data_IF_826483370282
#
_entry.id   IF_826483370282
#
_cell.length_a   1.000
_cell.length_b   1.000
_cell.length_c   1.000
_cell.angle_alpha   90.00
_cell.angle_beta   90.00
_cell.angle_gamma   90.00
#
_symmetry.space_group_name_H-M   'P 1'
#
loop_
_entity.id
_entity.type
_entity.pdbx_description
1 polymer ?
#
# COMPACT_ATOMS: atom_id res chain seq x y z
N UNK A 1 -27.42 -9.86 1.68
CA UNK A 1 -25.96 -10.30 1.64
C UNK A 1 -25.74 -10.18 2.11
N UNK A 2 -24.21 -11.25 1.73
CA UNK A 2 -22.85 -11.89 2.95
C UNK A 2 -21.68 -11.12 2.39
N UNK A 3 -20.91 -10.69 3.78
CA UNK A 3 -19.22 -10.18 3.40
C UNK A 3 -18.74 -11.42 3.87
N UNK A 4 -17.85 -11.39 2.74
CA UNK A 4 -16.91 -12.86 3.06
C UNK A 4 -15.35 -12.60 2.57
N UNK A 5 -14.24 -12.77 3.21
CA UNK A 5 -13.10 -13.52 3.03
C UNK A 5 -12.75 -14.18 1.95
N UNK A 6 -13.02 -14.30 0.70
CA UNK A 6 -12.39 -14.59 -0.29
C UNK A 6 -11.45 -14.12 -1.02
N UNK A 7 -10.04 -15.50 -0.85
CA UNK A 7 -9.40 -15.09 -2.19
C UNK A 7 -9.74 -15.63 -3.05
N UNK A 8 -8.78 -15.66 -4.39
CA UNK A 8 -8.21 -16.30 -5.51
C UNK A 8 -8.86 -17.76 -5.71
N UNK A 9 -9.28 -18.46 -6.42
CA UNK A 9 -9.41 -19.95 -5.97
C UNK A 9 -7.91 -20.86 -5.88
N UNK A 10 -7.48 -20.49 -6.75
CA UNK A 10 -5.27 -21.04 -6.25
C UNK A 10 -5.21 -20.73 -5.30
N UNK A 11 -5.72 -19.86 -4.55
CA UNK A 11 -4.61 -19.75 -3.67
C UNK A 11 -5.35 -20.74 -1.95
N UNK A 12 -4.58 -21.02 -1.16
CA UNK A 12 -4.36 -21.66 0.20
C UNK A 12 -5.48 -21.02 0.91
N UNK A 13 -5.98 -21.32 1.86
CA UNK A 13 -7.08 -20.86 2.99
C UNK A 13 -7.20 -19.55 3.84
N UNK A 14 -5.91 -20.17 4.41
CA UNK A 14 -5.00 -18.57 4.62
C UNK A 14 -4.90 -17.55 4.47
N UNK A 15 -3.97 -18.19 3.07
CA UNK A 15 -3.11 -17.45 2.20
C UNK A 15 -4.44 -16.20 1.52
N UNK A 16 -5.44 -16.43 1.05
CA UNK A 16 -6.57 -16.40 0.34
C UNK A 16 -7.51 -15.03 1.61
N UNK A 17 -7.56 -15.32 2.71
CA UNK A 17 -7.94 -14.58 4.08
C UNK A 17 -7.20 -13.50 3.86
N UNK A 18 -5.79 -13.40 4.02
CA UNK A 18 -4.90 -12.55 4.52
C UNK A 18 -5.38 -11.63 2.94
N UNK A 19 -4.80 -12.27 1.33
CA UNK A 19 -5.17 -11.08 0.14
C UNK A 19 -6.24 -10.54 0.20
N UNK A 20 -7.70 -11.23 0.86
CA UNK A 20 -8.93 -10.21 0.66
C UNK A 20 -9.14 -9.32 1.40
N UNK A 21 -8.13 -9.08 2.85
CA UNK A 21 -8.05 -8.05 3.09
C UNK A 21 -7.50 -7.09 2.89
N UNK A 22 -6.19 -7.57 2.09
CA UNK A 22 -5.25 -6.28 1.20
C UNK A 22 -6.23 -5.99 0.31
N UNK A 23 -6.57 -6.52 -0.79
CA UNK A 23 -7.71 -6.74 -1.79
C UNK A 23 -8.92 -5.57 -1.47
N UNK A 24 -9.52 -6.19 -0.78
CA UNK A 24 -10.52 -4.89 0.21
C UNK A 24 -10.07 -3.68 0.97
N UNK A 25 -9.43 -3.64 1.33
CA UNK A 25 -8.60 -2.62 1.54
C UNK A 25 -8.51 -2.00 0.46
N UNK A 26 -7.61 -1.78 -0.67
CA UNK A 26 -7.05 -1.21 -1.96
C UNK A 26 -8.40 -0.76 -2.54
N UNK A 27 -9.39 -1.76 -2.83
CA UNK A 27 -10.80 -1.57 -3.66
C UNK A 27 -11.18 -0.20 -2.68
N UNK A 28 -11.28 0.29 -1.66
CA UNK A 28 -11.67 1.22 -0.22
C UNK A 28 -10.94 2.07 -0.89
N UNK A 29 -9.59 2.10 -0.72
CA UNK A 29 -8.89 3.24 -0.73
C UNK A 29 -9.07 3.93 -2.24
N UNK A 30 -9.15 3.13 -3.40
CA UNK A 30 -9.91 3.29 -4.53
C UNK A 30 -10.98 4.72 -4.67
N UNK A 31 -12.23 4.16 -3.40
CA UNK A 31 -13.17 4.80 -3.49
C UNK A 31 -12.98 5.89 -2.87
N UNK A 32 -11.83 6.00 -1.36
CA UNK A 32 -12.40 6.93 -1.13
C UNK A 32 -11.41 8.10 -1.75
N UNK A 33 -10.51 7.78 -2.60
CA UNK A 33 -9.99 9.18 -3.78
C UNK A 33 -10.12 9.19 -5.02
N UNK A 34 -11.88 8.62 -5.15
CA UNK A 34 -11.89 8.62 -6.38
C UNK A 34 -12.61 10.04 -6.85
N UNK A 35 -12.53 10.41 -8.08
CA UNK A 35 -13.03 12.05 -8.53
C UNK A 35 -12.74 12.84 -7.63
N UNK A 36 -11.04 12.60 -6.75
CA UNK A 36 -10.50 13.74 -6.11
C UNK A 36 -9.43 14.63 -7.37
N UNK A 37 -10.12 16.02 -7.12
CA UNK A 37 -9.32 16.71 -8.24
C UNK A 37 -7.67 16.91 -7.81
N UNK A 38 -6.76 17.54 -9.10
CA UNK A 38 -5.30 17.47 -8.82
C UNK A 38 -4.99 18.33 -7.56
N UNK A 39 -5.78 19.48 -7.02
CA UNK A 39 -5.70 20.47 -6.15
C UNK A 39 -5.89 19.57 -5.17
N UNK A 40 -7.43 18.73 -4.66
CA UNK A 40 -7.51 17.81 -3.89
C UNK A 40 -6.27 17.03 -3.61
N UNK A 41 -5.77 16.09 -4.23
CA UNK A 41 -4.54 15.33 -4.29
C UNK A 41 -3.38 15.30 -3.26
N UNK A 42 -3.13 16.81 -4.11
CA UNK A 42 -2.20 17.80 -3.22
C UNK A 42 -2.06 17.95 -2.17
N UNK A 43 -2.64 18.29 -1.57
CA UNK A 43 -3.53 19.50 -0.41
C UNK A 43 -2.90 18.84 0.51
N UNK A 44 -2.39 19.45 1.71
CA UNK A 44 -0.98 19.00 2.88
C UNK A 44 -1.53 19.44 3.81
N UNK A 45 -3.40 19.72 3.97
CA UNK A 45 -4.26 20.07 5.19
C UNK A 45 -4.08 21.74 5.42
N UNK A 46 -4.66 22.04 6.49
CA UNK A 46 -5.11 23.56 7.03
C UNK A 46 -3.82 24.48 7.01
N UNK A 47 -2.76 23.64 7.21
CA UNK A 47 -1.42 24.65 7.65
C UNK A 47 -0.20 24.35 6.81
N UNK A 48 -0.78 23.26 5.93
CA UNK A 48 0.08 22.73 4.65
C UNK A 48 1.44 21.84 5.23
N UNK A 49 1.05 21.09 6.57
CA UNK A 49 2.27 20.67 7.09
C UNK A 49 1.77 19.28 7.27
N UNK A 50 0.94 18.44 6.63
CA UNK A 50 0.94 17.32 6.48
C UNK A 50 1.26 16.29 5.21
N UNK A 51 1.55 15.24 4.90
CA UNK A 51 1.47 14.37 4.09
C UNK A 51 0.57 14.66 3.45
N UNK A 52 0.26 14.59 1.75
CA UNK A 52 -1.01 15.01 0.98
C UNK A 52 -1.19 13.66 0.77
N UNK A 53 -3.09 13.55 -0.27
CA UNK A 53 -3.30 12.24 -0.69
C UNK A 53 -1.98 11.56 -1.83
N UNK A 54 -1.23 12.26 -2.52
CA UNK A 54 -0.56 11.76 -3.73
C UNK A 54 0.72 11.29 -3.19
N UNK A 55 1.12 11.83 -1.86
CA UNK A 55 2.59 11.46 -1.24
C UNK A 55 1.97 9.99 -0.84
N UNK A 56 0.93 9.98 0.31
CA UNK A 56 0.43 8.49 0.57
C UNK A 56 0.11 7.97 -0.08
N UNK A 57 -0.47 7.82 -1.23
CA UNK A 57 -0.42 6.88 -1.80
C UNK A 57 0.85 6.43 -2.18
N UNK A 58 1.97 6.80 -3.52
CA UNK A 58 3.01 6.64 -3.57
C UNK A 58 3.57 5.93 -2.40
N UNK A 59 3.60 6.48 -1.10
CA UNK A 59 4.30 5.81 0.16
C UNK A 59 3.66 4.23 0.14
N UNK A 60 2.53 4.20 0.39
CA UNK A 60 1.68 3.08 0.64
C UNK A 60 2.15 2.26 -0.48
N UNK A 61 1.92 2.35 -2.12
CA UNK A 61 2.59 1.50 -3.01
C UNK A 61 4.15 1.11 -2.54
N UNK A 62 4.98 2.09 -2.34
CA UNK A 62 6.33 1.62 -2.02
C UNK A 62 6.29 0.61 -1.26
N UNK A 63 5.76 0.83 0.58
CA UNK A 63 6.04 0.11 1.38
C UNK A 63 5.34 -1.36 0.66
N UNK A 64 4.37 -1.67 0.21
CA UNK A 64 3.68 -2.89 -0.25
C UNK A 64 4.72 -3.44 -1.12
N UNK A 65 5.22 -2.65 -2.23
CA UNK A 65 6.41 -3.19 -3.03
C UNK A 65 7.69 -4.14 -1.94
N UNK A 66 7.65 -3.13 -1.60
CA UNK A 66 9.07 -3.93 -0.32
C UNK A 66 8.74 -4.67 -0.10
N UNK A 67 7.53 -5.58 0.66
CA UNK A 67 7.20 -6.48 0.99
C UNK A 67 6.91 -7.56 0.43
N UNK A 68 6.61 -7.05 -0.47
CA UNK A 68 6.55 -8.11 -2.04
C UNK A 68 7.67 -8.72 -2.49
N UNK A 69 9.09 -7.74 -2.19
CA UNK A 69 10.61 -8.18 -2.49
C UNK A 69 10.93 -9.29 -0.73
N UNK A 70 10.88 -8.43 -0.45
CA UNK A 70 11.09 -9.30 1.50
C UNK A 70 10.35 -10.72 1.27
N UNK A 71 9.58 -11.07 0.86
CA UNK A 71 8.50 -12.24 1.11
C UNK A 71 9.08 -13.32 0.15
N UNK A 72 9.59 -12.40 -1.01
CA UNK A 72 10.47 -13.48 -2.26
C UNK A 72 11.86 -13.77 -1.51
N UNK A 73 12.42 -12.93 -1.00
CA UNK A 73 13.68 -12.92 -0.26
C UNK A 73 14.74 -12.49 -1.81
N UNK A 74 14.58 -11.53 -2.19
CA UNK A 74 14.92 -10.95 -3.67
C UNK A 74 15.53 -9.62 -3.44
N UNK A 75 16.14 -8.93 -4.02
CA UNK A 75 16.93 -7.80 -3.86
C UNK A 75 15.63 -6.77 -5.06
N UNK A 76 15.37 -5.33 -4.48
CA UNK A 76 14.31 -4.81 -5.34
C UNK A 76 15.52 -4.50 -6.84
N UNK A 77 14.84 -4.56 -7.81
CA UNK A 77 15.39 -4.00 -9.19
C UNK A 77 15.69 -2.35 -8.53
N UNK A 78 16.83 -1.91 -9.52
CA UNK A 78 16.61 -0.25 -9.25
C UNK A 78 15.93 0.42 -10.04
N UNK A 79 15.05 -0.32 -11.42
CA UNK A 79 14.23 0.58 -12.02
C UNK A 79 12.96 0.75 -11.13
N UNK A 80 12.72 -0.10 -10.40
CA UNK A 80 11.40 0.11 -9.26
C UNK A 80 11.50 0.55 -8.15
N UNK A 81 13.07 0.72 -7.75
CA UNK A 81 13.35 1.37 -6.67
C UNK A 81 13.21 3.05 -6.99
N UNK A 82 13.48 3.33 -8.42
CA UNK A 82 13.70 4.72 -8.76
C UNK A 82 12.25 5.13 -8.72
N UNK A 83 11.56 4.41 -9.48
CA UNK A 83 10.02 4.52 -10.08
C UNK A 83 9.12 4.54 -8.49
N UNK A 84 8.83 4.05 -7.47
CA UNK A 84 7.95 3.93 -6.18
C UNK A 84 8.88 4.12 -4.80
N UNK A 85 10.24 4.31 -4.67
CA UNK A 85 11.25 5.24 -3.85
C UNK A 85 11.02 6.82 -4.39
N UNK A 86 11.90 6.92 -2.91
CA UNK A 86 12.48 5.89 -1.84
C UNK A 86 11.39 5.97 -0.72
N UNK A 87 11.73 5.31 0.24
CA UNK A 87 10.41 5.15 1.44
C UNK A 87 10.06 6.78 2.07
N UNK A 88 11.41 7.52 2.35
CA UNK A 88 11.58 8.50 3.49
C UNK A 88 12.75 9.25 2.47
N UNK A 89 12.57 10.38 2.46
CA UNK A 89 13.02 11.57 1.97
C UNK A 89 14.05 11.91 3.44
N UNK A 90 14.84 12.86 2.99
CA UNK A 90 15.40 13.68 4.34
C UNK A 90 14.76 14.50 5.31
N UNK A 91 15.25 14.42 6.40
CA UNK A 91 14.65 14.22 7.94
C UNK A 91 13.39 13.80 7.97
N UNK A 92 13.34 12.09 7.69
CA UNK A 92 12.62 11.31 7.74
C UNK A 92 10.72 11.13 7.41
N UNK A 93 10.78 12.31 6.48
CA UNK A 93 9.40 13.04 6.03
C UNK A 93 9.35 11.87 4.25
N UNK A 94 8.06 11.92 4.22
CA UNK A 94 7.79 11.23 2.76
C UNK A 94 8.44 12.61 1.81
N UNK A 95 8.69 11.72 0.78
CA UNK A 95 9.27 12.39 -0.48
C UNK A 95 8.45 13.58 -0.70
N UNK A 96 9.11 14.71 -1.44
CA UNK A 96 7.91 15.96 -1.78
C UNK A 96 7.33 15.40 -3.63
N UNK A 97 5.94 15.56 -3.63
CA UNK A 97 5.25 15.10 -4.46
C UNK A 97 4.09 16.29 -5.09
N UNK A 98 4.57 16.58 -6.10
CA UNK A 98 2.85 17.28 -6.80
C UNK A 98 2.98 17.50 -7.86
N UNK A 99 1.69 17.67 -8.64
CA UNK A 99 1.05 17.58 -9.86
C UNK A 99 0.95 16.24 -10.22
N UNK A 100 1.39 15.63 -9.77
CA UNK A 100 1.03 13.58 -10.48
C UNK A 100 -0.11 13.55 -10.52
N UNK A 101 -0.85 12.97 -11.25
CA UNK A 101 -2.40 12.89 -11.45
C UNK A 101 -2.84 11.54 -10.87
N UNK A 102 -3.71 11.62 -10.65
CA UNK A 102 -4.70 10.62 -9.71
C UNK A 102 -4.44 8.94 -10.55
N UNK A 103 -5.08 9.38 -11.89
CA UNK A 103 -4.51 8.01 -12.69
C UNK A 103 -3.28 7.11 -12.77
N UNK A 104 -2.02 8.51 -12.72
CA UNK A 104 -0.79 7.77 -12.65
C UNK A 104 -0.56 6.72 -11.79
N UNK A 105 -1.26 7.69 -10.40
CA UNK A 105 -0.49 6.94 -8.74
C UNK A 105 -1.40 5.66 -8.74
N UNK A 106 -2.65 5.54 -9.13
CA UNK A 106 -3.24 4.67 -9.07
C UNK A 106 -2.81 3.61 -10.13
N UNK A 107 -2.72 3.76 -11.71
CA UNK A 107 -1.93 2.56 -11.85
C UNK A 107 -0.72 2.20 -11.66
N UNK A 108 -0.10 3.06 -10.88
CA UNK A 108 0.99 2.69 -10.57
C UNK A 108 1.02 1.24 -9.05
N UNK A 109 -0.07 1.55 -8.44
CA UNK A 109 -0.52 0.95 -7.25
C UNK A 109 -1.33 -0.29 -7.69
N UNK A 110 -2.14 -0.27 -8.76
CA UNK A 110 -2.62 -1.24 -9.44
C UNK A 110 -1.63 -2.54 -9.62
N UNK A 111 -0.29 -2.33 -10.46
CA UNK A 111 0.88 -2.90 -10.73
C UNK A 111 1.26 -3.40 -9.30
N UNK A 112 1.48 -2.95 -8.27
CA UNK A 112 2.03 -3.49 -6.85
C UNK A 112 0.98 -4.65 -6.17
N UNK A 113 -0.41 -4.01 -6.03
CA UNK A 113 -1.67 -5.01 -5.93
C UNK A 113 -1.53 -6.22 -6.85
N UNK A 114 -1.00 -6.15 -8.30
CA UNK A 114 -1.19 -7.42 -9.24
C UNK A 114 -0.07 -7.97 -8.60
N UNK A 115 1.24 -8.15 -8.36
CA UNK A 115 2.60 -8.80 -8.02
C UNK A 115 1.93 -9.05 -6.49
N UNK A 116 1.31 -8.54 -5.77
CA UNK A 116 0.94 -9.43 -4.45
C UNK A 116 0.12 -10.50 -4.62
N UNK A 117 -0.90 -9.90 -5.25
CA UNK A 117 -1.83 -11.64 -6.05
C UNK A 117 -1.13 -12.60 -6.74
N UNK A 118 0.01 -12.07 -7.65
CA UNK A 118 0.47 -13.49 -8.06
C UNK A 118 1.57 -13.88 -6.86
N UNK A 119 2.11 -13.14 -6.04
CA UNK A 119 2.97 -13.49 -4.91
C UNK A 119 2.52 -14.26 -3.90
N UNK A 120 1.06 -14.02 -3.63
CA UNK A 120 -0.34 -15.07 -2.58
C UNK A 120 -0.64 -16.26 -3.58
N UNK A 121 -0.80 -16.33 -4.99
CA UNK A 121 -1.08 -17.40 -5.27
C UNK A 121 -0.02 -18.23 -5.79
N UNK A 122 1.26 -18.03 -5.23
CA UNK A 122 2.34 -18.83 -5.24
C UNK A 122 2.73 -19.46 -4.01
N UNK A 123 1.96 -18.63 -2.74
CA UNK A 123 2.11 -19.25 -1.41
C UNK A 123 1.57 -20.56 -0.62
N UNK A 124 2.02 -21.08 -0.11
CA UNK A 124 1.11 -22.02 0.59
C UNK A 124 1.04 -21.47 2.27
N UNK A 125 -0.26 -21.98 2.64
CA UNK A 125 -0.02 -21.98 4.23
C UNK A 125 0.57 -22.09 4.86
N UNK A 126 1.38 -23.53 4.50
CA UNK A 126 3.14 -23.66 5.62
C UNK A 126 3.76 -22.74 5.20
N UNK A 127 4.29 -22.09 4.10
CA UNK A 127 5.44 -20.93 4.20
C UNK A 127 4.88 -19.73 4.90
N UNK A 128 3.53 -19.31 5.07
CA UNK A 128 3.44 -18.09 6.16
C UNK A 128 3.94 -17.81 7.74
N UNK A 129 4.68 -19.18 7.74
CA UNK A 129 5.18 -18.97 9.15
C UNK A 129 6.77 -18.97 8.92
N UNK A 130 7.22 -19.30 7.33
CA UNK A 130 8.73 -18.55 7.47
C UNK A 130 8.80 -17.07 7.72
N UNK A 131 10.46 -17.28 8.29
CA UNK A 131 10.79 -15.73 9.06
C UNK A 131 11.27 -14.64 7.23
N UNK A 132 10.93 -13.84 7.58
CA UNK A 132 11.65 -13.03 6.77
C UNK A 132 12.63 -11.90 7.44
N UNK A 133 13.58 -11.24 6.96
CA UNK A 133 14.19 -9.81 7.22
C UNK A 133 13.00 -8.63 7.66
N UNK A 134 13.09 -8.01 8.68
CA UNK A 134 12.13 -7.13 8.90
C UNK A 134 13.13 -5.45 9.84
N UNK A 135 12.87 -4.44 9.92
CA UNK A 135 13.42 -3.06 10.23
C UNK A 135 14.06 -3.68 11.74
N UNK A 136 15.48 -2.82 11.68
CA UNK A 136 16.63 -2.72 12.78
C UNK A 136 16.58 -4.04 13.20
N UNK A 137 17.22 -5.02 12.21
CA UNK A 137 17.47 -6.38 12.77
C UNK A 137 16.29 -7.58 13.38
N UNK A 138 14.93 -7.07 13.11
CA UNK A 138 13.79 -7.67 13.71
C UNK A 138 13.74 -8.93 12.38
N UNK A 139 12.89 -10.11 12.82
CA UNK A 139 12.33 -10.87 11.38
C UNK A 139 10.58 -10.69 11.98
N UNK A 140 10.48 -10.93 11.11
CA UNK A 140 8.12 -11.52 10.74
C UNK A 140 8.21 -12.26 9.98
N UNK A 141 6.90 -13.00 9.97
CA UNK A 141 6.64 -13.60 9.12
C UNK A 141 6.17 -13.54 7.99
N UNK A 142 5.94 -14.08 7.33
CA UNK A 142 5.45 -13.80 6.05
C UNK A 142 3.89 -13.24 6.70
N UNK A 143 2.86 -14.00 6.65
CA UNK A 143 1.47 -14.06 6.95
C UNK A 143 1.33 -12.62 8.33
N UNK A 144 2.35 -12.24 8.99
CA UNK A 144 2.39 -10.84 9.50
C UNK A 144 2.72 -9.72 8.71
N UNK A 145 3.65 -10.03 7.56
CA UNK A 145 3.94 -8.88 6.49
C UNK A 145 2.95 -8.90 5.32
N UNK A 146 1.75 -9.90 5.21
CA UNK A 146 0.60 -9.73 4.76
C UNK A 146 -0.42 -8.71 4.86
N UNK A 147 -0.69 -9.35 6.74
CA UNK A 147 -1.40 -8.50 7.06
C UNK A 147 -1.02 -7.29 7.52
N UNK A 148 0.48 -7.08 7.90
CA UNK A 148 0.97 -5.42 7.75
C UNK A 148 0.74 -4.47 6.49
N UNK A 149 0.58 -5.06 5.45
CA UNK A 149 -0.03 -4.36 4.29
C UNK A 149 -1.22 -3.75 3.81
N UNK A 150 -2.18 -4.62 4.84
CA UNK A 150 -3.68 -4.20 4.97
C UNK A 150 -3.60 -3.60 6.16
N UNK A 151 -2.91 -3.22 7.15
CA UNK A 151 -3.51 -2.56 8.25
C UNK A 151 -2.44 -1.04 8.05
N UNK A 152 -1.24 -1.30 7.36
CA UNK A 152 -0.56 0.10 7.09
C UNK A 152 -1.54 0.87 5.94
N UNK A 153 -2.25 0.10 5.11
CA UNK A 153 -3.38 0.76 4.44
C UNK A 153 -4.11 1.24 4.82
N UNK A 154 -5.17 0.42 6.16
CA UNK A 154 -6.11 1.30 6.53
C UNK A 154 -5.69 2.61 7.29
N UNK A 155 -4.63 2.16 8.28
CA UNK A 155 -4.12 3.71 9.05
C UNK A 155 -4.03 4.90 7.81
N UNK A 156 -3.75 4.77 6.71
CA UNK A 156 -3.10 5.76 5.85
C UNK A 156 -4.81 6.16 5.02
N UNK A 157 -6.09 5.48 5.01
CA UNK A 157 -7.08 5.56 4.55
C UNK A 157 -7.54 7.05 5.40
N UNK A 158 -7.02 6.55 6.60
CA UNK A 158 -7.72 7.80 7.60
C UNK A 158 -7.36 9.37 7.62
N UNK A 159 -5.98 8.83 7.24
CA UNK A 159 -5.38 10.04 6.85
C UNK A 159 -6.41 10.73 5.94
N UNK A 160 -5.78 10.38 4.28
CA UNK A 160 -6.73 10.79 3.37
C UNK A 160 -7.81 10.94 3.56
N UNK A 161 -9.26 10.22 3.91
CA UNK A 161 -10.33 10.83 4.55
C UNK A 161 -10.57 12.19 5.26
N UNK A 162 -9.19 12.08 6.37
CA UNK A 162 -9.14 13.74 6.94
C UNK A 162 -8.92 14.78 5.98
N UNK A 163 -7.46 14.36 5.25
CA UNK A 163 -7.53 15.65 4.23
C UNK A 163 -8.64 15.96 3.48
N UNK A 164 -9.26 15.15 2.56
CA UNK A 164 -10.84 15.13 2.04
C UNK A 164 -11.52 15.70 2.86
N UNK A 165 -11.66 15.59 3.79
CA UNK A 165 -12.90 16.20 4.49
C UNK A 165 -12.49 17.49 4.96
N UNK A 166 -11.00 17.86 5.53
CA UNK A 166 -10.75 19.38 5.42
C UNK A 166 -10.52 20.07 4.18
N UNK A 167 -10.29 19.36 2.90
CA UNK A 167 -10.24 19.81 1.73
C UNK A 167 -11.76 20.42 1.39
N UNK A 168 -12.95 19.76 1.73
CA UNK A 168 -14.17 20.03 1.24
C UNK A 168 -14.88 21.25 2.11
N UNK A 169 -13.94 21.96 3.48
CA UNK A 169 -14.55 22.98 4.18
C UNK A 169 -13.38 24.14 3.67
N UNK A 170 -12.57 24.09 2.97
CA UNK A 170 -11.82 25.19 2.30
C UNK A 170 -12.29 26.00 1.32
#
# INVERSE_FOLDING_TARGET
MIFDLRGEPEMDTVTGILYSMVDGNYKRLKSIVANMSQEEIDYKGPDQKCNSTAQLLKHLAYVDLTWVYRIKDEVMPLDLEEKYGPMLGENNQLPQLKGTSLDVLLNDYDDVINMIKSLCCQLTDKQLNQLVDYENGNEATIKWGIWHIADHNRYHQAHISQLRKWFSQS
#
